data_IF_075607374200
#
_entry.id   IF_075607374200
#
_cell.length_a   1.000
_cell.length_b   1.000
_cell.length_c   1.000
_cell.angle_alpha   90.00
_cell.angle_beta   90.00
_cell.angle_gamma   90.00
#
_symmetry.space_group_name_H-M   'P 1'
#
loop_
_entity.id
_entity.type
_entity.pdbx_description
1 polymer ?
#
# COMPACT_ATOMS: atom_id res chain seq x y z
N UNK A 1 81.06 80.76 -16.74
CA UNK A 1 80.83 78.73 -16.63
C UNK A 1 79.29 78.53 -15.83
N UNK A 2 78.59 78.11 -16.51
CA UNK A 2 77.22 77.63 -15.61
C UNK A 2 77.00 76.72 -17.29
N UNK A 3 77.09 76.21 -17.38
CA UNK A 3 76.56 75.04 -18.12
C UNK A 3 74.93 74.02 -17.67
N UNK A 4 73.71 74.55 -17.76
CA UNK A 4 72.77 73.51 -17.83
C UNK A 4 72.20 72.37 -18.51
N UNK A 5 72.70 71.39 -17.75
CA UNK A 5 71.94 69.87 -17.93
C UNK A 5 70.68 69.68 -18.70
N UNK A 6 70.60 69.25 -19.89
CA UNK A 6 68.96 69.00 -20.45
C UNK A 6 67.92 67.99 -19.71
N UNK A 7 66.67 68.58 -19.23
CA UNK A 7 66.10 67.53 -18.75
C UNK A 7 65.07 66.50 -19.38
N UNK A 8 65.52 66.56 -20.95
CA UNK A 8 64.79 65.72 -21.94
C UNK A 8 65.01 63.84 -21.22
N UNK A 9 65.88 63.59 -20.86
CA UNK A 9 66.10 61.73 -20.49
C UNK A 9 65.60 61.46 -18.97
N UNK A 10 65.24 62.61 -18.54
CA UNK A 10 64.56 61.66 -17.22
C UNK A 10 63.07 61.92 -17.13
N UNK A 11 62.26 62.26 -18.20
CA UNK A 11 61.29 62.20 -18.60
C UNK A 11 60.21 61.31 -19.37
N UNK A 12 61.25 60.69 -20.25
CA UNK A 12 61.25 59.53 -21.14
C UNK A 12 61.58 58.26 -20.03
N UNK A 13 62.04 57.96 -19.20
CA UNK A 13 61.82 57.19 -18.60
C UNK A 13 61.03 56.96 -17.23
N UNK A 14 60.49 58.28 -17.19
CA UNK A 14 59.32 58.08 -15.74
C UNK A 14 57.84 57.87 -16.89
N UNK A 15 58.55 58.09 -18.16
CA UNK A 15 56.90 57.51 -18.94
C UNK A 15 56.68 56.03 -19.36
N UNK A 16 57.96 55.71 -19.55
CA UNK A 16 58.17 54.33 -19.97
C UNK A 16 57.55 53.59 -18.02
N UNK A 17 58.37 53.58 -16.98
CA UNK A 17 58.12 53.37 -16.31
C UNK A 17 56.27 53.17 -15.19
N UNK A 18 55.61 54.45 -15.87
CA UNK A 18 54.48 54.39 -15.44
C UNK A 18 53.86 53.98 -16.70
N UNK A 19 53.75 53.80 -17.88
CA UNK A 19 53.14 52.36 -18.50
C UNK A 19 53.27 51.37 -18.44
N UNK A 20 54.64 50.90 -17.46
CA UNK A 20 54.89 49.39 -17.24
C UNK A 20 53.66 48.91 -15.89
N UNK A 21 53.84 50.32 -15.29
CA UNK A 21 52.64 49.86 -13.77
C UNK A 21 51.32 49.87 -14.01
N UNK A 22 50.78 50.41 -15.26
CA UNK A 22 50.05 50.57 -15.89
C UNK A 22 49.54 49.35 -16.11
N UNK A 23 50.11 48.71 -17.05
CA UNK A 23 50.13 47.64 -17.30
C UNK A 23 50.18 46.44 -16.15
N UNK A 24 51.11 46.14 -15.25
CA UNK A 24 50.91 45.51 -14.01
C UNK A 24 49.57 45.62 -13.80
N UNK A 25 49.09 46.62 -13.01
CA UNK A 25 47.83 47.44 -12.53
C UNK A 25 46.45 46.81 -13.20
N UNK A 26 46.80 46.97 -14.85
CA UNK A 26 45.55 46.31 -15.59
C UNK A 26 45.45 44.83 -15.01
N UNK A 27 46.73 44.08 -15.18
CA UNK A 27 47.12 42.49 -15.03
C UNK A 27 46.24 42.04 -14.01
N UNK A 28 47.03 42.94 -12.68
CA UNK A 28 46.10 42.66 -11.07
C UNK A 28 44.88 42.78 -11.14
N UNK A 29 44.45 43.71 -11.71
CA UNK A 29 42.79 44.18 -11.60
C UNK A 29 42.59 42.92 -12.77
N UNK A 30 42.80 42.28 -13.74
CA UNK A 30 41.87 41.14 -14.80
C UNK A 30 42.01 40.03 -13.70
N UNK A 31 43.11 39.65 -12.92
CA UNK A 31 43.00 38.45 -12.28
C UNK A 31 42.32 38.90 -10.75
N UNK A 32 42.03 39.85 -9.97
CA UNK A 32 41.43 39.97 -9.01
C UNK A 32 40.28 40.01 -9.71
N UNK A 33 39.34 40.66 -10.53
CA UNK A 33 38.55 40.49 -11.19
C UNK A 33 37.91 38.66 -11.87
N UNK A 34 38.87 38.22 -12.31
CA UNK A 34 38.78 37.02 -12.74
C UNK A 34 38.69 35.83 -11.32
N UNK A 35 39.51 36.25 -9.95
CA UNK A 35 38.91 35.82 -8.45
C UNK A 35 37.35 35.81 -7.95
N UNK A 36 37.51 37.02 -8.23
CA UNK A 36 36.36 37.54 -7.45
C UNK A 36 34.92 36.74 -8.37
N UNK A 37 35.16 36.98 -9.48
CA UNK A 37 34.01 36.38 -10.71
C UNK A 37 33.69 34.77 -10.52
N UNK A 38 35.34 34.02 -9.95
CA UNK A 38 35.28 32.44 -9.53
C UNK A 38 34.55 32.14 -7.93
N UNK A 39 34.91 33.08 -7.18
CA UNK A 39 34.29 33.30 -5.57
C UNK A 39 32.31 33.22 -5.38
N UNK A 40 32.30 35.12 -6.86
CA UNK A 40 30.90 35.15 -6.80
C UNK A 40 30.54 33.64 -7.45
N UNK A 41 31.23 33.12 -8.59
CA UNK A 41 30.55 32.00 -9.09
C UNK A 41 30.07 30.61 -8.34
N UNK A 42 31.33 30.55 -7.81
CA UNK A 42 31.67 29.05 -6.41
C UNK A 42 30.44 29.36 -5.33
N UNK A 43 29.87 30.51 -5.17
CA UNK A 43 29.01 30.97 -4.10
C UNK A 43 27.49 30.68 -4.68
N UNK A 44 27.38 31.53 -6.13
CA UNK A 44 26.25 31.35 -6.66
C UNK A 44 25.49 29.97 -7.09
N UNK A 45 27.02 28.91 -7.54
CA UNK A 45 26.88 27.49 -7.56
C UNK A 45 26.39 26.87 -6.78
N UNK A 46 27.47 27.06 -5.16
CA UNK A 46 27.08 26.42 -3.89
C UNK A 46 24.95 27.15 -3.87
N UNK A 47 24.91 28.23 -3.90
CA UNK A 47 23.45 28.53 -4.27
C UNK A 47 22.53 27.48 -4.88
N UNK A 48 23.29 27.46 -6.14
CA UNK A 48 22.31 26.45 -7.12
C UNK A 48 21.80 25.70 -6.52
N UNK A 49 23.14 24.54 -6.05
CA UNK A 49 23.33 23.27 -5.45
C UNK A 49 22.36 23.16 -4.09
N UNK A 50 22.50 24.29 -3.28
CA UNK A 50 21.98 24.74 -2.00
C UNK A 50 19.59 24.59 -2.69
N UNK A 51 19.59 25.37 -3.50
CA UNK A 51 18.25 25.25 -3.87
C UNK A 51 17.88 23.92 -4.59
N UNK A 52 18.74 23.85 -5.82
CA UNK A 52 18.23 22.37 -5.85
C UNK A 52 18.22 21.06 -4.76
N UNK A 53 19.26 21.29 -4.51
CA UNK A 53 19.37 20.21 -2.88
C UNK A 53 17.81 20.64 -2.31
N UNK A 54 17.58 21.72 -1.94
CA UNK A 54 16.22 22.50 -1.35
C UNK A 54 14.79 22.26 -2.51
N UNK A 55 14.79 22.01 -3.63
CA UNK A 55 14.18 22.06 -4.50
C UNK A 55 14.02 20.35 -4.73
N UNK A 56 15.10 19.20 -4.21
CA UNK A 56 15.02 18.11 -4.53
C UNK A 56 14.07 17.70 -3.57
N UNK A 57 14.53 17.91 -1.94
CA UNK A 57 14.47 17.78 -1.08
C UNK A 57 12.37 18.18 -0.92
N UNK A 58 12.56 19.49 -1.40
CA UNK A 58 10.81 19.98 -1.51
C UNK A 58 10.39 18.99 -2.62
N UNK A 59 11.10 18.82 -4.01
CA UNK A 59 10.18 17.91 -4.79
C UNK A 59 10.37 16.14 -4.08
N UNK A 60 10.99 15.79 -3.55
CA UNK A 60 10.51 14.88 -2.99
C UNK A 60 9.95 14.86 -1.19
N UNK A 61 8.91 16.08 -1.23
CA UNK A 61 8.54 16.38 -0.30
C UNK A 61 7.06 16.31 -0.65
N UNK A 62 7.36 17.22 -1.98
CA UNK A 62 5.96 17.42 -2.80
C UNK A 62 5.41 16.35 -3.38
N UNK A 63 6.31 15.56 -3.66
CA UNK A 63 6.38 14.23 -4.05
C UNK A 63 6.20 12.92 -2.53
N UNK A 64 6.12 13.88 -1.48
CA UNK A 64 6.51 13.10 -0.19
C UNK A 64 5.18 12.23 0.25
N UNK A 65 5.47 11.00 0.15
CA UNK A 65 4.25 9.79 -0.18
C UNK A 65 3.30 10.17 -0.42
N UNK A 66 3.01 10.46 -1.54
CA UNK A 66 1.74 11.12 -2.20
C UNK A 66 1.21 9.35 -1.80
N UNK A 67 -0.22 9.30 -1.30
CA UNK A 67 -0.25 7.96 -1.93
C UNK A 67 -0.65 8.07 -3.63
N UNK A 68 0.71 7.22 -3.90
CA UNK A 68 1.06 7.18 -5.35
C UNK A 68 -0.44 6.16 -5.65
N UNK A 69 -0.71 5.38 -4.84
CA UNK A 69 -1.94 4.58 -5.65
C UNK A 69 -2.28 5.41 -7.04
N UNK A 70 -3.07 4.70 -8.03
CA UNK A 70 -3.56 5.79 -9.16
C UNK A 70 -4.79 5.80 -8.71
N UNK A 71 -5.44 5.56 -7.16
CA UNK A 71 -6.53 6.09 -6.65
C UNK A 71 -6.49 7.92 -6.57
N UNK A 72 -5.25 7.99 -6.76
CA UNK A 72 -5.26 9.85 -6.86
C UNK A 72 -6.01 10.52 -7.85
N UNK A 73 -6.73 9.47 -9.03
CA UNK A 73 -7.53 10.34 -9.46
C UNK A 73 -8.44 11.08 -9.00
N UNK A 74 -9.06 12.36 -9.41
CA UNK A 74 -10.09 13.16 -8.65
C UNK A 74 -9.43 14.49 -8.42
N UNK A 75 -10.24 14.89 -7.10
CA UNK A 75 -10.13 16.64 -6.43
C UNK A 75 -9.19 16.99 -6.32
N UNK A 76 -8.12 17.68 -6.21
CA UNK A 76 -6.89 17.98 -5.50
C UNK A 76 -7.02 19.54 -4.96
N UNK A 77 -6.50 19.68 -4.04
CA UNK A 77 -6.75 21.21 -3.27
C UNK A 77 -5.54 21.07 -2.56
N UNK A 78 -4.25 22.18 -2.67
CA UNK A 78 -3.49 22.43 -1.99
C UNK A 78 -3.10 23.85 -1.61
N UNK A 79 -2.92 24.26 -0.06
CA UNK A 79 -2.51 25.74 0.25
C UNK A 79 -1.35 25.91 -0.51
N UNK A 80 -1.01 27.71 -1.16
CA UNK A 80 0.05 27.89 -1.58
C UNK A 80 0.74 27.90 -0.65
N UNK A 81 1.26 27.64 0.51
CA UNK A 81 2.72 27.54 1.24
C UNK A 81 2.99 25.61 0.77
N UNK A 82 2.34 24.88 0.31
CA UNK A 82 2.37 23.35 0.45
C UNK A 82 2.73 22.85 1.50
N UNK A 83 2.03 23.36 2.76
CA UNK A 83 1.85 22.86 4.29
C UNK A 83 0.59 21.62 3.95
N UNK A 84 -0.43 21.98 3.22
CA UNK A 84 -1.64 21.72 3.61
C UNK A 84 -2.19 21.20 2.21
N UNK A 85 -2.46 19.37 1.95
CA UNK A 85 -3.23 19.10 1.12
C UNK A 85 -4.60 18.51 1.34
N UNK A 86 -5.25 18.23 -0.11
CA UNK A 86 -5.96 17.33 0.37
C UNK A 86 -6.40 16.70 -1.29
N UNK A 87 -6.51 15.57 -1.17
CA UNK A 87 -6.80 14.41 -2.33
C UNK A 87 -8.15 13.47 -2.27
N UNK A 88 -9.17 14.01 -2.99
CA UNK A 88 -10.33 13.48 -2.89
C UNK A 88 -10.49 12.01 -3.94
N UNK A 89 -10.68 10.92 -4.15
CA UNK A 89 -10.87 10.01 -4.92
C UNK A 89 -12.34 8.60 -4.56
N UNK A 90 -12.74 8.64 -5.68
CA UNK A 90 -14.10 7.47 -5.38
C UNK A 90 -13.17 6.26 -6.41
N UNK A 91 -13.42 5.15 -5.26
CA UNK A 91 -13.35 3.86 -6.45
C UNK A 91 -14.88 3.04 -6.41
N UNK A 92 -15.16 2.42 -7.37
CA UNK A 92 -16.58 2.07 -7.72
C UNK A 92 -16.55 0.45 -8.21
N UNK A 93 -17.11 -0.52 -7.65
CA UNK A 93 -16.92 -1.73 -7.82
C UNK A 93 -18.39 -2.00 -8.32
N UNK A 94 -18.74 -2.42 -9.60
CA UNK A 94 -19.84 -3.25 -10.09
C UNK A 94 -20.09 -4.88 -10.06
N UNK A 95 -20.98 -5.62 -9.37
CA UNK A 95 -20.82 -7.25 -9.52
C UNK A 95 -21.91 -7.80 -10.69
N UNK A 96 -21.01 -8.54 -11.97
CA UNK A 96 -22.72 -9.33 -11.35
C UNK A 96 -21.89 -10.81 -10.82
N UNK A 97 -22.87 -11.88 -10.12
CA UNK A 97 -22.16 -12.99 -9.46
C UNK A 97 -23.36 -14.19 -9.76
N UNK A 98 -22.74 -15.28 -10.25
CA UNK A 98 -23.66 -16.37 -10.57
C UNK A 98 -23.09 -17.09 -9.25
N UNK A 99 -23.55 -17.93 -8.31
CA UNK A 99 -23.19 -19.27 -7.61
C UNK A 99 -24.02 -19.93 -8.14
N UNK A 100 -23.12 -21.48 -7.97
CA UNK A 100 -24.07 -23.13 -8.04
C UNK A 100 -24.00 -23.36 -7.12
N UNK A 101 -24.29 -23.99 -6.14
CA UNK A 101 -23.94 -24.94 -5.28
C UNK A 101 -24.78 -26.32 -5.52
N UNK A 102 -24.50 -27.89 -4.45
CA UNK A 102 -25.37 -28.47 -4.45
C UNK A 102 -25.87 -28.16 -3.09
N UNK A 103 -27.11 -28.90 -3.17
CA UNK A 103 -28.34 -28.72 -2.47
C UNK A 103 -28.12 -29.77 -1.37
N UNK A 104 -29.08 -30.00 -0.55
CA UNK A 104 -29.72 -31.20 0.52
C UNK A 104 -30.71 -31.42 -0.70
N UNK A 105 -30.46 -32.86 -0.79
CA UNK A 105 -31.88 -33.85 -1.03
C UNK A 105 -32.87 -33.65 -0.33
N UNK A 106 -32.73 -33.21 0.42
CA UNK A 106 -33.69 -32.94 1.41
C UNK A 106 -34.75 -31.65 1.67
N UNK A 107 -33.95 -30.67 1.06
CA UNK A 107 -33.86 -28.80 1.06
C UNK A 107 -35.18 -28.58 -0.35
N UNK A 108 -36.86 -28.57 0.70
CA UNK A 108 -37.64 -28.00 -0.69
C UNK A 108 -37.39 -26.57 -0.99
N UNK A 109 -36.16 -25.92 -0.44
CA UNK A 109 -35.98 -25.06 -1.28
C UNK A 109 -34.72 -24.49 -2.16
N UNK A 110 -35.22 -24.31 -3.49
CA UNK A 110 -34.34 -24.27 -4.69
C UNK A 110 -32.84 -23.37 -4.70
N UNK A 111 -32.50 -23.79 -3.70
CA UNK A 111 -31.41 -22.77 -3.41
C UNK A 111 -30.16 -23.25 -4.21
N UNK A 112 -30.06 -24.03 -5.06
CA UNK A 112 -28.52 -24.31 -5.72
C UNK A 112 -28.24 -24.02 -6.62
N UNK A 113 -28.66 -22.35 -7.28
CA UNK A 113 -28.16 -21.37 -8.22
C UNK A 113 -28.95 -20.19 -7.79
N UNK A 114 -27.41 -19.20 -7.51
CA UNK A 114 -28.40 -17.70 -7.21
C UNK A 114 -27.36 -16.99 -8.31
N UNK A 115 -28.03 -16.30 -8.44
CA UNK A 115 -27.56 -15.04 -9.16
C UNK A 115 -28.19 -13.69 -8.96
N UNK A 116 -27.27 -12.74 -9.39
CA UNK A 116 -28.16 -11.01 -9.45
C UNK A 116 -26.71 -10.12 -9.73
N UNK A 117 -27.39 -8.99 -9.50
CA UNK A 117 -25.66 -7.77 -9.93
C UNK A 117 -25.91 -7.05 -8.62
N UNK A 118 -25.12 -6.63 -7.94
CA UNK A 118 -24.72 -5.56 -7.11
C UNK A 118 -23.79 -4.17 -7.34
N UNK A 119 -23.76 -3.32 -6.38
CA UNK A 119 -22.73 -2.59 -6.10
C UNK A 119 -21.99 -2.94 -5.21
N UNK A 120 -20.79 -3.38 -5.43
CA UNK A 120 -20.15 -4.51 -4.63
C UNK A 120 -19.52 -3.80 -3.45
N UNK A 121 -18.87 -2.25 -4.01
CA UNK A 121 -18.51 -1.57 -3.23
C UNK A 121 -18.06 0.09 -4.06
N UNK A 122 -18.35 0.55 -2.96
CA UNK A 122 -18.02 2.16 -2.77
C UNK A 122 -17.08 2.51 -1.98
N UNK A 123 -15.68 3.30 -2.43
CA UNK A 123 -14.72 3.87 -1.95
C UNK A 123 -14.94 5.41 -1.82
N UNK A 124 -14.86 6.10 -0.83
CA UNK A 124 -14.75 7.41 -0.60
C UNK A 124 -13.81 7.72 -0.10
N UNK A 125 -12.40 7.90 -0.95
CA UNK A 125 -11.02 8.68 -0.55
C UNK A 125 -10.45 9.66 -0.20
N UNK A 126 -10.22 10.60 1.11
CA UNK A 126 -9.61 11.92 1.13
C UNK A 126 -8.51 11.35 2.17
N UNK A 127 -7.15 11.81 1.30
CA UNK A 127 -6.01 11.87 2.37
C UNK A 127 -5.29 13.22 1.72
N UNK A 128 -4.04 13.58 2.07
CA UNK A 128 -3.29 14.69 2.95
C UNK A 128 -2.78 15.08 3.47
N UNK A 129 -1.47 16.02 3.80
CA UNK A 129 -0.97 16.87 4.43
C UNK A 129 -1.95 17.57 5.58
N UNK A 130 -1.52 17.89 6.81
CA UNK A 130 -1.90 18.88 7.71
C UNK A 130 -0.67 19.06 8.29
N UNK A 131 -0.56 20.33 8.99
CA UNK A 131 0.56 21.44 9.14
C UNK A 131 1.72 21.25 8.12
N UNK A 132 2.37 20.61 8.00
CA UNK A 132 3.94 20.44 7.25
C UNK A 132 3.82 18.78 6.69
N UNK A 133 4.35 19.10 5.45
CA UNK A 133 4.46 17.69 5.01
C UNK A 133 4.53 16.59 5.22
N UNK A 134 5.22 16.80 6.08
CA UNK A 134 5.48 15.36 7.55
C UNK A 134 4.61 14.85 7.98
N UNK A 135 3.16 15.42 8.33
CA UNK A 135 1.93 15.32 9.27
C UNK A 135 1.17 14.81 7.53
N UNK A 136 0.76 13.79 7.89
CA UNK A 136 -0.07 13.30 6.23
C UNK A 136 -1.23 12.71 7.47
N UNK A 137 -2.13 12.42 6.53
CA UNK A 137 -3.63 11.43 6.64
C UNK A 137 -4.24 10.72 5.78
N UNK A 138 -5.77 9.83 6.21
CA UNK A 138 -6.15 9.34 5.29
C UNK A 138 -7.32 9.41 6.21
N UNK A 139 -8.46 9.35 4.96
CA UNK A 139 -10.00 8.77 6.01
C UNK A 139 -10.51 7.76 4.32
N UNK A 140 -11.39 6.36 4.69
CA UNK A 140 -11.43 6.46 3.98
C UNK A 140 -12.98 5.45 4.13
N UNK A 141 -14.15 6.01 3.81
CA UNK A 141 -15.65 5.45 4.25
C UNK A 141 -15.60 4.25 2.88
N UNK A 142 -16.19 3.24 3.45
CA UNK A 142 -16.42 2.38 2.42
C UNK A 142 -17.91 1.64 2.70
N UNK A 143 -18.74 1.49 1.32
CA UNK A 143 -19.77 0.71 1.32
C UNK A 143 -19.76 -0.68 0.83
N UNK A 144 -19.98 -0.99 1.40
CA UNK A 144 -20.44 -2.72 0.49
C UNK A 144 -21.83 -3.00 0.55
N UNK A 145 -21.73 -3.99 -0.54
CA UNK A 145 -23.44 -4.67 -0.16
C UNK A 145 -23.88 -6.00 0.13
N UNK A 146 -22.52 -6.29 0.56
CA UNK A 146 -22.72 -7.93 1.08
C UNK A 146 -21.25 -7.34 2.77
N UNK A 147 -22.10 -8.39 3.76
CA UNK A 147 -20.76 -8.47 4.78
C UNK A 147 -19.52 -9.06 4.73
N UNK A 148 -18.72 -8.93 4.61
CA UNK A 148 -17.45 -9.22 4.07
C UNK A 148 -16.49 -8.69 5.95
N UNK A 149 -15.29 -9.60 5.90
CA UNK A 149 -14.67 -9.50 7.28
C UNK A 149 -13.98 -8.26 7.41
N UNK A 150 -14.14 -7.43 6.79
CA UNK A 150 -13.61 -6.10 7.68
C UNK A 150 -14.75 -4.59 7.32
N UNK A 151 -15.94 -5.35 6.54
CA UNK A 151 -17.62 -4.26 6.68
C UNK A 151 -18.41 -5.29 6.73
N UNK A 152 -18.38 -5.73 8.41
CA UNK A 152 -19.63 -6.34 8.86
C UNK A 152 -21.08 -6.03 8.50
N UNK A 153 -20.91 -4.50 8.20
CA UNK A 153 -22.69 -4.43 8.42
C UNK A 153 -23.08 -4.11 6.66
N UNK A 154 -23.70 -4.57 5.97
CA UNK A 154 -23.79 -4.69 4.40
C UNK A 154 -24.79 -3.24 4.34
N UNK A 155 -24.66 -2.65 3.23
CA UNK A 155 -25.27 -1.50 2.88
C UNK A 155 -25.22 0.03 3.57
N UNK A 156 -23.98 -0.12 4.43
CA UNK A 156 -24.07 1.11 4.88
C UNK A 156 -22.05 1.47 5.18
N UNK A 157 -22.16 2.87 4.83
CA UNK A 157 -21.03 3.23 4.83
C UNK A 157 -20.61 3.52 6.45
N UNK A 158 -19.21 2.80 6.01
CA UNK A 158 -18.23 2.64 7.29
C UNK A 158 -16.65 3.24 7.16
N UNK A 159 -16.47 4.02 8.10
CA UNK A 159 -14.77 4.11 8.11
C UNK A 159 -14.00 3.10 8.06
N UNK A 160 -13.51 2.70 7.16
CA UNK A 160 -12.22 1.32 7.15
C UNK A 160 -10.73 1.65 7.02
N UNK A 161 -10.67 3.30 6.30
CA UNK A 161 -9.05 3.95 7.41
C UNK A 161 -9.58 5.13 7.60
N UNK A 162 -8.73 5.60 8.80
CA UNK A 162 -8.53 6.64 9.82
C UNK A 162 -7.76 6.65 10.36
N UNK A 163 -6.55 7.45 9.73
CA UNK A 163 -5.18 8.02 10.42
C UNK A 163 -4.80 9.04 10.04
N UNK A 164 -3.41 9.28 11.36
CA UNK A 164 -2.36 10.26 11.41
C UNK A 164 -1.39 9.55 10.96
N UNK A 165 -0.37 10.39 10.24
CA UNK A 165 1.20 9.17 9.62
C UNK A 165 1.61 10.55 10.16
N UNK A 166 2.68 10.46 10.94
CA UNK A 166 3.94 11.43 11.09
C UNK A 166 5.16 10.80 10.41
N UNK A 167 5.91 11.32 9.54
CA UNK A 167 7.42 11.27 9.30
C UNK A 167 8.33 11.75 9.80
N UNK A 168 9.38 10.81 10.48
CA UNK A 168 10.43 11.61 11.96
C UNK A 168 11.34 11.99 10.65
N UNK A 169 11.47 11.51 9.36
CA UNK A 169 12.60 11.19 8.41
C UNK A 169 13.48 10.24 8.74
N UNK A 170 14.23 9.88 7.63
CA UNK A 170 15.25 8.30 8.00
C UNK A 170 14.11 7.20 7.75
N UNK A 171 13.58 7.64 6.97
CA UNK A 171 12.39 5.72 6.58
C UNK A 171 11.98 5.59 7.82
N UNK A 172 11.76 6.43 9.41
CA UNK A 172 10.90 6.03 10.38
C UNK A 172 9.53 7.15 10.30
N UNK A 173 8.74 6.00 10.48
CA UNK A 173 7.01 6.37 10.81
C UNK A 173 6.24 5.84 11.62
N UNK A 174 5.68 7.36 12.15
CA UNK A 174 4.27 6.40 13.24
C UNK A 174 2.88 7.23 12.61
N UNK A 175 2.21 5.93 12.87
CA UNK A 175 0.60 5.83 12.25
C UNK A 175 -0.28 5.85 13.68
N UNK A 176 -1.04 6.65 14.11
CA UNK A 176 -2.29 6.54 15.04
C UNK A 176 -3.26 6.66 14.26
N UNK A 177 -4.82 5.59 14.57
CA UNK A 177 -5.65 5.43 14.22
C UNK A 177 -6.15 3.94 13.82
N UNK A 178 -7.30 3.63 12.62
CA UNK A 178 -7.55 2.76 12.21
C UNK A 178 -7.18 2.54 10.74
N UNK A 179 -6.14 1.19 10.88
CA UNK A 179 -5.15 1.11 9.46
C UNK A 179 -4.73 -0.53 9.04
N UNK A 180 -4.24 -0.62 8.43
CA UNK A 180 -4.20 -2.36 8.12
C UNK A 180 -3.07 -2.85 9.23
N UNK A 181 -3.41 -3.81 9.98
CA UNK A 181 -2.12 -4.29 10.68
C UNK A 181 -1.23 -5.01 10.05
N UNK A 182 0.00 -5.05 10.41
CA UNK A 182 1.36 -5.42 9.90
C UNK A 182 1.90 -6.87 9.24
N UNK A 183 0.81 -7.76 8.40
CA UNK A 183 0.91 -9.33 8.69
C UNK A 183 1.66 -9.97 7.89
N UNK A 184 0.63 -10.18 6.41
CA UNK A 184 0.91 -10.54 5.40
C UNK A 184 0.73 -9.66 4.26
N UNK A 185 1.18 -9.93 3.20
CA UNK A 185 1.63 -9.23 1.73
C UNK A 185 0.00 -8.25 1.47
N UNK A 186 -0.63 -9.35 1.76
CA UNK A 186 -2.12 -8.59 1.33
C UNK A 186 -2.28 -7.49 2.25
N UNK A 187 -1.99 -7.51 3.34
CA UNK A 187 -2.32 -6.24 4.47
C UNK A 187 -1.49 -5.44 4.20
N UNK A 188 -0.72 -5.11 2.86
CA UNK A 188 -0.14 -3.93 2.67
C UNK A 188 -0.43 -3.36 1.38
N UNK A 189 -1.58 -3.81 0.67
CA UNK A 189 -1.94 -3.52 -0.25
C UNK A 189 -3.16 -2.65 0.19
N UNK A 190 -4.01 -1.56 -0.64
CA UNK A 190 -4.77 -0.63 -0.47
C UNK A 190 -6.19 -0.82 -0.98
N UNK A 191 -6.44 -2.06 -0.08
CA UNK A 191 -8.06 -2.44 -0.11
C UNK A 191 -8.21 -3.70 -1.78
N UNK A 192 -9.25 -4.11 -1.56
CA UNK A 192 -9.25 -5.00 -2.58
C UNK A 192 -9.14 -4.55 -3.86
N UNK A 193 -9.54 -3.16 -4.37
CA UNK A 193 -9.19 -2.20 -5.81
C UNK A 193 -7.78 -2.88 -6.31
N UNK A 194 -7.01 -2.93 -5.52
CA UNK A 194 -5.41 -2.66 -5.41
C UNK A 194 -4.70 -4.49 -5.99
N UNK A 195 -6.05 -5.08 -5.86
CA UNK A 195 -5.52 -6.18 -5.58
C UNK A 195 -6.13 -7.00 -7.13
N UNK A 196 -5.50 -8.16 -7.82
CA UNK A 196 -5.06 -8.43 -9.12
C UNK A 196 -6.57 -9.14 -9.24
N UNK A 197 -7.11 -9.91 -8.26
CA UNK A 197 -8.51 -10.69 -8.50
C UNK A 197 -9.92 -9.48 -8.18
N UNK A 198 -9.31 -7.89 -7.58
CA UNK A 198 -10.24 -7.32 -7.31
C UNK A 198 -11.17 -7.50 -5.65
N UNK A 199 -10.97 -8.37 -5.19
CA UNK A 199 -10.97 -8.92 -3.82
C UNK A 199 -9.87 -9.35 -3.20
N UNK A 200 -10.21 -9.29 -2.10
CA UNK A 200 -9.20 -10.27 -1.23
C UNK A 200 -9.14 -11.91 -1.74
N UNK A 201 -7.19 -12.44 -0.93
CA UNK A 201 -7.41 -13.90 -1.22
C UNK A 201 -8.15 -14.73 -0.68
N UNK A 202 -8.67 -15.69 -0.77
CA UNK A 202 -9.92 -16.84 0.51
C UNK A 202 -8.46 -16.79 1.58
N UNK A 203 -7.15 -16.55 0.87
CA UNK A 203 -6.29 -17.14 2.47
C UNK A 203 -6.56 -15.74 3.34
N UNK A 204 -6.61 -14.67 2.60
CA UNK A 204 -6.34 -13.58 3.64
C UNK A 204 -7.94 -13.47 3.95
N UNK A 205 -9.14 -14.32 3.62
CA UNK A 205 -10.04 -14.42 4.09
C UNK A 205 -10.26 -15.24 5.45
N UNK A 206 -9.72 -16.08 5.90
CA UNK A 206 -9.17 -16.90 6.43
C UNK A 206 -8.02 -16.35 7.71
N UNK A 207 -6.87 -16.30 6.61
CA UNK A 207 -6.09 -16.02 8.11
C UNK A 207 -5.38 -14.63 8.26
N UNK A 208 -6.10 -13.49 7.65
CA UNK A 208 -5.78 -11.86 7.54
C UNK A 208 -6.08 -10.75 8.88
N UNK A 209 -5.01 -10.54 9.18
CA UNK A 209 -5.85 -9.64 10.32
C UNK A 209 -6.61 -8.61 10.62
N UNK A 210 -6.81 -8.03 9.28
CA UNK A 210 -7.75 -6.40 9.05
C UNK A 210 -7.17 -5.74 9.40
N UNK A 211 -8.00 -4.80 9.41
CA UNK A 211 -7.44 -3.26 10.27
C UNK A 211 -8.11 -2.97 11.68
N UNK A 212 -7.32 -2.51 12.08
CA UNK A 212 -7.61 -2.13 13.46
C UNK A 212 -6.85 -0.50 13.67
N UNK A 213 -7.46 0.08 15.04
CA UNK A 213 -7.14 1.17 15.70
C UNK A 213 -6.08 1.24 16.43
N UNK A 214 -4.78 1.64 16.66
CA UNK A 214 -3.87 1.28 16.62
C UNK A 214 -2.71 2.31 16.61
N UNK A 215 -1.35 2.14 17.52
CA UNK A 215 -0.24 2.68 17.36
C UNK A 215 0.62 1.96 16.01
N UNK A 216 1.20 1.93 15.38
CA UNK A 216 1.97 1.47 14.19
C UNK A 216 3.36 2.58 14.14
N UNK A 217 4.26 1.74 14.11
CA UNK A 217 5.45 2.17 13.87
C UNK A 217 6.08 1.48 12.49
N UNK A 218 6.58 2.41 11.46
CA UNK A 218 7.99 1.61 10.68
C UNK A 218 9.26 2.02 10.48
N UNK A 219 10.10 1.55 10.32
CA UNK A 219 11.31 1.08 9.85
C UNK A 219 11.66 1.18 8.46
N UNK A 220 11.62 2.13 7.05
CA UNK A 220 11.89 1.52 6.06
C UNK A 220 13.31 2.37 5.28
N UNK A 221 14.30 1.45 4.63
CA UNK A 221 15.25 1.66 3.88
C UNK A 221 14.98 1.37 2.44
N UNK A 222 15.84 1.12 1.68
CA UNK A 222 15.91 0.69 0.19
C UNK A 222 15.81 -0.62 0.24
N UNK A 223 15.92 -1.42 1.17
CA UNK A 223 16.06 -3.06 0.89
C UNK A 223 15.05 -3.68 1.94
N UNK A 224 15.25 -2.77 3.40
CA UNK A 224 14.17 -3.52 3.99
C UNK A 224 12.82 -2.63 4.67
N UNK A 225 12.39 -3.19 5.46
CA UNK A 225 10.66 -2.57 5.70
C UNK A 225 10.14 -3.70 7.01
N UNK A 226 10.47 -2.45 7.80
CA UNK A 226 10.07 -3.30 9.24
C UNK A 226 8.78 -2.36 9.52
N UNK A 227 7.80 -3.08 10.02
CA UNK A 227 6.44 -2.37 10.82
C UNK A 227 6.28 -3.19 11.98
N UNK A 228 5.90 -2.70 13.07
CA UNK A 228 4.91 -3.05 13.76
C UNK A 228 4.15 -2.23 14.61
N UNK A 229 3.30 -2.80 15.77
CA UNK A 229 2.49 -1.84 16.91
C UNK A 229 1.78 -2.54 17.33
N UNK A 230 0.85 -1.79 18.46
CA UNK A 230 -0.39 -2.49 19.36
C UNK A 230 -1.50 -1.69 18.89
N UNK A 231 -2.52 -2.88 18.87
CA UNK A 231 -3.98 -2.79 18.89
C UNK A 231 -4.88 -2.96 19.04
N UNK A 232 -6.28 -2.43 19.38
CA UNK A 232 -7.93 -2.74 20.13
C UNK A 232 -7.99 -4.39 19.79
N UNK A 233 -7.92 -4.56 18.40
CA UNK A 233 -8.51 -6.20 18.11
C UNK A 233 -7.69 -6.70 17.45
N UNK A 234 -7.63 -8.09 16.64
CA UNK A 234 -7.36 -8.63 15.97
C UNK A 234 -8.39 -9.48 15.58
N UNK A 235 -7.74 -10.06 14.24
CA UNK A 235 -8.98 -11.14 13.33
C UNK A 235 -10.29 -10.76 13.63
N UNK A 236 -10.65 -9.91 13.92
CA UNK A 236 -12.13 -9.10 14.02
C UNK A 236 -12.49 -7.84 14.16
N UNK A 237 -13.92 -7.37 13.39
CA UNK A 237 -13.97 -5.73 13.69
C UNK A 237 -13.81 -5.34 14.94
N UNK A 238 -13.17 -4.01 14.97
CA UNK A 238 -12.97 -3.41 16.95
C UNK A 238 -14.13 -2.75 16.75
N UNK A 239 -14.68 -2.91 18.26
CA UNK A 239 -15.46 -2.05 18.61
C UNK A 239 -15.37 -0.41 19.29
N UNK A 240 -16.16 0.22 20.06
CA UNK A 240 -15.55 1.19 20.73
C UNK A 240 -15.03 0.75 21.60
N UNK A 241 -13.84 2.03 22.27
CA UNK A 241 -12.72 2.11 23.06
C UNK A 241 -13.41 1.30 24.39
N UNK A 242 -14.65 1.05 24.91
CA UNK A 242 -14.90 0.32 26.05
C UNK A 242 -15.26 -1.23 25.99
N UNK A 243 -15.58 -1.44 24.92
CA UNK A 243 -16.05 -2.73 24.07
C UNK A 243 -16.20 -3.92 24.88
N UNK A 244 -16.56 -4.96 25.46
CA UNK A 244 -15.71 -5.87 26.45
C UNK A 244 -15.10 -6.96 25.29
N UNK A 245 -15.33 -6.92 23.76
CA UNK A 245 -14.51 -7.71 23.25
C UNK A 245 -12.96 -7.52 22.70
N UNK A 246 -12.85 -5.94 22.96
CA UNK A 246 -11.70 -5.62 22.91
C UNK A 246 -10.53 -6.39 23.82
N UNK A 247 -9.30 -6.76 23.05
CA UNK A 247 -8.44 -7.66 23.69
C UNK A 247 -7.46 -6.89 24.97
N UNK A 248 -6.81 -7.57 26.06
CA UNK A 248 -6.09 -7.62 26.62
C UNK A 248 -4.37 -6.90 26.28
N UNK A 249 -4.44 -7.20 25.48
CA UNK A 249 -3.35 -7.06 24.25
C UNK A 249 -3.71 -7.46 23.12
N UNK A 250 -2.92 -6.52 22.05
CA UNK A 250 -2.86 -7.37 20.69
C UNK A 250 -1.39 -6.69 20.02
N UNK A 251 -0.89 -7.20 19.71
CA UNK A 251 0.91 -6.98 19.02
C UNK A 251 0.50 -7.34 17.40
N UNK A 252 1.26 -6.91 16.40
CA UNK A 252 1.92 -7.35 15.33
C UNK A 252 3.17 -6.69 14.89
N UNK A 253 3.65 -7.47 14.05
CA UNK A 253 4.68 -7.30 13.54
C UNK A 253 5.24 -7.69 12.03
N UNK A 254 6.16 -7.12 11.46
CA UNK A 254 6.09 -7.45 9.91
C UNK A 254 7.57 -6.98 9.29
N UNK A 255 8.68 -7.95 8.75
CA UNK A 255 9.64 -7.54 8.17
C UNK A 255 9.50 -8.20 6.73
N UNK A 256 9.61 -6.70 5.67
CA UNK A 256 9.92 -7.06 4.32
C UNK A 256 11.26 -6.96 3.73
N UNK A 257 11.90 -7.90 3.20
CA UNK A 257 13.46 -7.60 2.39
C UNK A 257 13.02 -7.92 0.96
N UNK A 258 13.16 -6.42 0.46
CA UNK A 258 13.45 -6.38 -1.21
C UNK A 258 14.70 -6.49 -1.77
N UNK A 259 14.62 -7.38 -2.81
CA UNK A 259 16.06 -7.53 -3.84
C UNK A 259 15.33 -6.88 -5.09
N UNK A 260 15.77 -5.66 -5.47
CA UNK A 260 16.15 -5.08 -7.20
C UNK A 260 13.99 -4.48 -6.85
N UNK A 261 13.93 -3.66 -7.79
CA UNK A 261 12.70 -2.63 -8.10
C UNK A 261 12.85 -1.41 -7.13
N UNK A 262 11.72 -0.72 -6.44
CA UNK A 262 11.12 -0.14 -5.18
C UNK A 262 10.08 -0.71 -4.90
N UNK A 263 10.08 0.07 -3.17
CA UNK A 263 8.68 -0.25 -2.65
C UNK A 263 7.41 0.25 -3.43
N UNK A 264 7.50 1.51 -4.18
CA UNK A 264 6.25 1.81 -4.61
C UNK A 264 5.92 0.82 -6.29
N UNK A 265 6.86 -0.12 -6.46
CA UNK A 265 6.13 -1.29 -7.18
C UNK A 265 5.39 -2.28 -6.91
N UNK A 266 5.14 -1.94 -5.98
CA UNK A 266 3.94 -2.78 -4.70
C UNK A 266 3.03 -2.20 -3.99
N UNK A 267 3.14 -1.05 -4.34
CA UNK A 267 1.40 -0.69 -4.30
C UNK A 267 0.39 -1.42 -5.03
N UNK A 268 0.34 -1.59 -5.77
CA UNK A 268 -0.84 -2.51 -6.92
C UNK A 268 -0.28 -4.44 -6.73
N UNK A 269 -1.28 -5.09 -6.53
CA UNK A 269 -0.58 -6.63 -6.77
C UNK A 269 0.15 -7.13 -7.99
N UNK A 270 -0.96 -6.31 -9.08
CA UNK A 270 -0.21 -6.41 -10.64
C UNK A 270 0.93 -5.83 -10.64
N UNK A 271 2.29 -6.39 -11.34
CA UNK A 271 2.81 -5.54 -12.54
C UNK A 271 2.10 -5.66 -13.94
N UNK A 272 2.57 -4.21 -14.46
CA UNK A 272 2.52 -3.86 -15.17
C UNK A 272 3.74 -4.69 -16.26
N UNK A 273 3.52 -4.60 -17.87
CA UNK A 273 4.09 -5.03 -19.18
C UNK A 273 5.73 -3.55 -18.79
N UNK A 274 7.04 -4.30 -18.79
CA UNK A 274 8.23 -3.69 -18.44
C UNK A 274 8.92 -2.92 -17.17
N UNK A 275 7.77 -3.72 -16.02
CA UNK A 275 8.36 -3.40 -14.44
C UNK A 275 9.70 -4.23 -14.59
N UNK A 276 10.23 -3.37 -13.37
CA UNK A 276 11.62 -4.04 -13.13
C UNK A 276 11.61 -5.46 -12.41
N UNK A 277 12.95 -6.06 -12.61
CA UNK A 277 12.56 -7.19 -11.98
C UNK A 277 12.65 -7.02 -10.41
N UNK A 278 12.09 -7.49 -9.14
CA UNK A 278 12.07 -7.18 -7.86
C UNK A 278 11.54 -9.33 -7.35
N UNK A 279 11.93 -9.07 -6.16
CA UNK A 279 11.40 -9.95 -5.34
C UNK A 279 11.37 -9.55 -4.14
N UNK A 280 10.14 -9.81 -3.26
CA UNK A 280 10.47 -9.35 -1.55
C UNK A 280 9.97 -10.55 -1.06
N UNK A 281 10.67 -10.87 0.35
CA UNK A 281 10.38 -11.72 1.24
C UNK A 281 9.93 -11.03 2.86
N UNK A 282 8.47 -11.40 2.54
CA UNK A 282 8.05 -11.55 4.23
C UNK A 282 8.32 -12.55 5.55
N UNK A 283 7.91 -11.81 6.73
CA UNK A 283 8.13 -12.62 7.72
C UNK A 283 7.27 -11.53 8.49
N UNK A 284 5.85 -12.05 9.06
CA UNK A 284 4.91 -11.48 9.74
C UNK A 284 4.61 -12.24 11.33
N UNK A 285 4.36 -11.36 12.04
CA UNK A 285 3.94 -12.55 13.59
C UNK A 285 3.17 -11.63 13.97
N UNK A 286 1.78 -12.16 14.64
CA UNK A 286 0.69 -11.73 15.72
C UNK A 286 0.64 -12.35 16.73
N UNK A 287 0.44 -11.88 18.16
CA UNK A 287 -0.39 -11.83 19.52
C UNK A 287 -1.04 -11.49 19.70
N UNK A 288 -2.04 -11.52 20.51
CA UNK A 288 -3.63 -11.30 21.76
C UNK A 288 -3.68 -12.23 22.87
N UNK A 289 -4.17 -11.27 23.59
CA UNK A 289 -4.66 -12.04 24.73
C UNK A 289 -6.58 -11.53 25.05
N UNK A 290 -7.43 -12.22 24.70
CA UNK A 290 -8.60 -12.28 25.40
C UNK A 290 -8.57 -11.31 26.56
N UNK A 291 -9.25 -10.33 26.91
CA UNK A 291 -9.49 -9.23 28.10
C UNK A 291 -10.51 -10.35 29.44
N UNK A 292 -8.94 -10.26 30.21
CA UNK A 292 -10.03 -11.44 31.85
C UNK A 292 -10.77 -10.56 32.29
N UNK A 293 -11.11 -9.33 31.87
CA UNK A 293 -12.88 -9.61 32.70
C UNK A 293 -14.12 -9.72 32.85
N UNK A 294 -14.14 -10.99 31.49
CA UNK A 294 -15.53 -11.62 31.93
C UNK A 294 -15.28 -12.93 31.45
N UNK A 295 -15.38 -14.07 32.29
CA UNK A 295 -15.37 -15.38 31.72
C UNK A 295 -16.54 -15.79 31.73
N UNK A 296 -17.18 -15.34 30.42
CA UNK A 296 -18.02 -15.89 29.46
C UNK A 296 -17.72 -16.88 28.72
N UNK A 297 -17.66 -17.91 28.56
CA UNK A 297 -17.72 -18.61 27.40
C UNK A 297 -18.61 -18.02 26.43
N UNK A 298 -18.26 -17.60 25.11
CA UNK A 298 -16.80 -18.72 24.48
C UNK A 298 -15.84 -17.77 24.92
N UNK A 299 -14.48 -18.25 24.58
CA UNK A 299 -12.85 -17.69 24.72
C UNK A 299 -12.91 -16.55 23.91
N UNK A 300 -12.21 -15.29 24.49
CA UNK A 300 -11.93 -14.11 24.15
C UNK A 300 -10.97 -14.33 22.91
N UNK A 301 -11.12 -13.93 21.75
CA UNK A 301 -10.01 -13.78 20.59
C UNK A 301 -9.02 -14.13 21.26
N UNK A 302 -7.32 -14.82 20.71
CA UNK A 302 -5.99 -14.85 21.22
C UNK A 302 -5.37 -15.67 19.96
N UNK A 303 -5.68 -14.51 19.34
CA UNK A 303 -5.10 -14.60 17.97
C UNK A 303 -3.83 -14.62 17.88
N UNK A 304 -2.52 -15.65 17.61
CA UNK A 304 -1.38 -15.94 17.57
C UNK A 304 -0.59 -16.29 16.72
N UNK A 305 0.68 -16.20 15.98
CA UNK A 305 0.40 -17.20 14.42
C UNK A 305 1.82 -16.48 13.61
N UNK A 306 2.51 -16.49 13.14
CA UNK A 306 3.25 -16.47 11.83
C UNK A 306 2.75 -16.64 10.61
N UNK A 307 3.87 -16.09 9.49
CA UNK A 307 2.97 -16.04 8.31
C UNK A 307 4.41 -15.71 7.50
N UNK A 308 4.67 -16.47 6.09
CA UNK A 308 5.84 -15.91 5.51
C UNK A 308 5.38 -16.19 4.28
N UNK A 309 5.59 -14.92 3.76
CA UNK A 309 5.27 -15.15 2.08
C UNK A 309 6.81 -14.37 0.94
N UNK A 310 6.70 -14.45 -0.45
CA UNK A 310 7.23 -13.91 -1.37
C UNK A 310 6.52 -13.79 -2.45
N UNK A 311 6.73 -12.73 -2.72
CA UNK A 311 5.97 -11.85 -4.10
C UNK A 311 6.91 -11.74 -4.86
N UNK A 312 7.18 -11.93 -6.09
CA UNK A 312 8.14 -11.59 -7.45
C UNK A 312 7.62 -11.18 -8.18
N UNK A 313 7.81 -10.08 -8.95
CA UNK A 313 7.91 -9.38 -10.42
C UNK A 313 8.70 -9.27 -11.53
N UNK A 314 8.28 -9.99 -12.88
CA UNK A 314 8.85 -9.83 -13.90
C UNK A 314 8.78 -9.22 -15.07
N UNK A 315 8.19 -8.53 -15.96
CA UNK A 315 8.07 -8.04 -17.45
C UNK A 315 6.69 -8.53 -17.48
N UNK A 316 6.27 -7.82 -16.56
CA UNK A 316 4.43 -8.03 -16.63
C UNK A 316 3.68 -8.98 -15.68
N UNK A 317 4.99 -9.98 -15.10
CA UNK A 317 4.66 -11.16 -14.31
C UNK A 317 4.53 -10.70 -12.90
N UNK A 318 3.34 -11.24 -12.01
CA UNK A 318 3.53 -11.13 -10.60
C UNK A 318 2.88 -12.53 -10.13
N UNK A 319 4.50 -13.12 -8.83
CA UNK A 319 4.17 -14.29 -8.43
C UNK A 319 3.82 -13.99 -6.82
N UNK A 320 2.85 -14.48 -6.31
CA UNK A 320 2.31 -14.63 -4.73
C UNK A 320 2.60 -15.93 -4.46
N UNK A 321 3.42 -16.07 -2.84
CA UNK A 321 3.17 -17.55 -2.40
C UNK A 321 3.13 -17.22 -0.82
N UNK A 322 2.33 -17.85 -0.33
CA UNK A 322 1.94 -17.37 1.08
C UNK A 322 1.75 -18.35 2.25
N UNK A 323 2.22 -18.66 3.53
CA UNK A 323 2.21 -20.09 4.42
C UNK A 323 1.73 -18.89 5.78
N UNK A 324 1.39 -19.70 6.63
CA UNK A 324 0.86 -19.56 7.85
C UNK A 324 0.35 -20.67 8.50
N UNK A 325 0.91 -20.17 10.31
CA UNK A 325 0.54 -21.05 10.84
C UNK A 325 0.28 -20.19 12.46
N UNK A 326 -1.09 -20.30 11.98
CA UNK A 326 -1.93 -19.93 13.01
C UNK A 326 -2.91 -19.80 14.15
N UNK A 327 -3.29 -19.89 15.13
CA UNK A 327 -4.52 -20.04 16.12
C UNK A 327 -5.42 -19.10 16.03
N UNK A 328 -6.33 -19.64 16.21
CA UNK A 328 -7.50 -18.44 16.13
C UNK A 328 -8.20 -17.67 14.86
N UNK A 329 -7.75 -18.60 13.32
CA UNK A 329 -8.27 -17.80 12.19
C UNK A 329 -9.84 -17.49 12.06
N UNK A 330 -10.00 -17.07 10.96
CA UNK A 330 -11.63 -16.63 11.05
C UNK A 330 -12.49 -17.55 10.44
N UNK A 331 -13.87 -17.39 10.79
CA UNK A 331 -14.65 -18.68 10.75
C UNK A 331 -14.42 -20.31 11.03
N UNK A 332 -12.87 -20.49 11.57
CA UNK A 332 -12.94 -21.51 12.22
C UNK A 332 -14.04 -21.71 13.36
N UNK A 333 -14.32 -23.30 13.15
CA UNK A 333 -15.15 -23.82 13.77
C UNK A 333 -14.88 -23.76 15.63
N UNK A 334 -13.68 -23.74 15.84
CA UNK A 334 -12.95 -23.82 17.11
C UNK A 334 -11.82 -23.16 17.33
N UNK A 335 -11.47 -22.57 18.71
CA UNK A 335 -10.24 -21.83 18.29
C UNK A 335 -9.10 -22.54 18.75
N UNK A 336 -8.41 -22.89 17.75
CA UNK A 336 -7.19 -23.79 17.06
C UNK A 336 -6.33 -23.35 16.52
N UNK A 337 -5.32 -24.09 16.57
CA UNK A 337 -3.90 -24.19 15.58
C UNK A 337 -4.30 -24.57 14.20
N UNK A 338 -4.17 -23.70 13.36
CA UNK A 338 -4.47 -24.23 11.77
C UNK A 338 -3.48 -23.74 10.59
N UNK A 339 -2.87 -24.77 9.72
CA UNK A 339 -2.04 -24.33 8.49
C UNK A 339 -2.82 -23.57 7.37
N UNK A 340 -2.19 -23.00 6.88
CA UNK A 340 -2.97 -22.58 5.26
C UNK A 340 -1.54 -22.39 4.51
N UNK A 341 -1.82 -22.33 3.07
CA UNK A 341 -1.35 -21.69 1.85
C UNK A 341 -2.19 -20.97 0.68
N UNK A 342 -1.07 -20.02 -0.03
CA UNK A 342 -1.92 -19.45 -0.57
C UNK A 342 -0.74 -19.35 -2.12
N UNK A 343 -0.93 -19.37 -3.30
CA UNK A 343 -0.36 -19.31 -4.33
C UNK A 343 -0.97 -18.68 -5.44
N UNK A 344 -0.72 -17.51 -6.04
CA UNK A 344 -0.98 -16.96 -7.25
C UNK A 344 -0.08 -16.66 -8.13
N UNK A 345 -0.31 -16.64 -9.55
CA UNK A 345 0.04 -16.18 -10.70
C UNK A 345 -0.47 -15.32 -11.25
N UNK A 346 -0.21 -14.28 -11.45
CA UNK A 346 -0.45 -12.82 -12.46
C UNK A 346 0.34 -12.85 -13.71
N UNK A 347 -0.20 -12.45 -15.23
CA UNK A 347 0.92 -12.33 -16.25
C UNK A 347 -0.57 -11.56 -17.09
N UNK A 348 0.38 -10.28 -18.04
CA UNK A 348 -0.07 -9.84 -18.75
C UNK A 348 0.15 -10.33 -20.07
N UNK A 349 -1.12 -11.00 -20.78
CA UNK A 349 -0.69 -11.52 -21.99
C UNK A 349 -0.55 -10.53 -23.32
N UNK A 350 -1.37 -9.20 -22.79
CA UNK A 350 -1.27 -8.26 -24.00
C UNK A 350 -0.68 -6.80 -23.21
N UNK A 351 -0.10 -5.72 -23.27
CA UNK A 351 -0.66 -4.26 -22.87
C UNK A 351 -1.73 -4.21 -21.90
N UNK A 352 -2.75 -4.92 -22.26
CA UNK A 352 -4.18 -4.26 -21.63
C UNK A 352 -4.96 -5.62 -20.89
N UNK A 353 -4.54 -6.99 -21.06
CA UNK A 353 -4.90 -7.98 -20.62
C UNK A 353 -4.19 -8.30 -20.15
N UNK A 354 -4.43 -9.29 -18.74
CA UNK A 354 -3.41 -9.66 -17.69
C UNK A 354 -4.80 -11.60 -17.42
N UNK A 355 -3.95 -11.80 -17.28
CA UNK A 355 -4.72 -13.27 -16.83
C UNK A 355 -4.38 -13.70 -15.64
N UNK A 356 -5.19 -14.15 -14.86
CA UNK A 356 -4.49 -15.10 -13.30
C UNK A 356 -5.38 -16.12 -12.92
N UNK A 357 -4.38 -16.56 -11.59
CA UNK A 357 -4.80 -17.77 -10.86
C UNK A 357 -4.54 -18.09 -9.50
N UNK A 358 -5.03 -18.22 -8.97
CA UNK A 358 -4.93 -18.47 -7.48
C UNK A 358 -5.21 -19.65 -6.71
N UNK A 359 -4.51 -20.44 -5.93
CA UNK A 359 -5.13 -21.96 -4.94
C UNK A 359 -4.79 -21.84 -3.28
N UNK A 360 -5.99 -21.44 -3.06
CA UNK A 360 -5.70 -21.36 -1.13
C UNK A 360 -5.97 -23.00 -0.82
N UNK A 361 -5.12 -23.68 0.45
CA UNK A 361 -5.22 -24.21 1.15
C UNK A 361 -4.76 -24.01 2.65
N UNK A 362 -6.13 -24.93 3.41
CA UNK A 362 -6.35 -24.63 4.31
C UNK A 362 -6.58 -25.94 5.25
N UNK A 363 -6.21 -26.53 6.45
CA UNK A 363 -6.37 -27.34 6.90
C UNK A 363 -7.63 -27.94 7.69
N UNK A 364 -8.16 -26.54 8.16
CA UNK A 364 -9.31 -27.04 9.08
C UNK A 364 -10.12 -26.88 8.20
N UNK A 365 -10.91 -27.03 7.15
CA UNK A 365 -11.82 -27.17 6.36
C UNK A 365 -12.00 -28.85 5.76
N UNK A 366 -13.26 -28.96 5.57
CA UNK A 366 -13.76 -30.10 5.04
C UNK A 366 -13.53 -29.98 3.14
N UNK A 367 -13.63 -28.92 2.94
CA UNK A 367 -13.27 -28.39 1.53
C UNK A 367 -11.87 -27.47 1.86
N UNK A 368 -10.14 -28.28 1.83
CA UNK A 368 -9.66 -27.47 2.05
C UNK A 368 -8.77 -26.94 1.03
N UNK A 369 -8.99 -27.08 0.12
CA UNK A 369 -9.00 -26.40 -1.39
C UNK A 369 -9.64 -25.47 -2.10
N UNK A 370 -9.63 -23.90 -2.55
CA UNK A 370 -10.40 -23.52 -2.93
C UNK A 370 -9.28 -22.84 -3.87
N UNK A 371 -9.89 -23.05 -5.30
CA UNK A 371 -9.02 -22.14 -6.52
C UNK A 371 -9.86 -20.86 -7.09
N UNK A 372 -9.60 -20.34 -7.68
CA UNK A 372 -9.84 -19.06 -8.89
C UNK A 372 -8.83 -18.78 -9.84
N UNK A 373 -9.43 -18.56 -10.74
CA UNK A 373 -8.93 -18.32 -12.41
C UNK A 373 -9.75 -17.09 -13.04
N UNK A 374 -9.25 -16.12 -13.44
CA UNK A 374 -9.22 -15.29 -14.07
C UNK A 374 -8.52 -14.29 -15.09
N UNK A 375 -9.20 -13.08 -15.99
CA UNK A 375 -8.88 -12.24 -16.72
C UNK A 375 -9.53 -11.04 -16.62
N UNK A 376 -8.65 -9.72 -16.00
CA UNK A 376 -8.44 -8.39 -15.98
C UNK A 376 -7.89 -7.99 -17.91
N UNK A 377 -9.55 -7.21 -17.63
CA UNK A 377 -9.25 -6.38 -19.31
C UNK A 377 -8.96 -4.81 -18.53
N UNK A 378 -8.05 -3.87 -18.93
CA UNK A 378 -7.67 -2.69 -18.12
C UNK A 378 -8.23 -1.88 -19.63
N UNK A 379 -9.17 -1.32 -19.50
CA UNK A 379 -9.47 -0.16 -20.49
C UNK A 379 -9.10 1.16 -20.63
N UNK A 380 -8.34 2.04 -19.39
CA UNK A 380 -7.62 2.76 -19.01
C UNK A 380 -6.98 2.86 -17.92
N UNK A 381 -6.17 2.16 -17.95
CA UNK A 381 -5.07 1.70 -17.09
C UNK A 381 -6.13 1.17 -15.69
N UNK A 382 -5.24 1.20 -14.31
CA UNK A 382 -5.86 0.91 -13.56
C UNK A 382 -7.21 1.28 -13.14
N UNK A 383 -7.68 2.51 -14.08
CA UNK A 383 -8.72 3.67 -13.54
C UNK A 383 -9.94 2.85 -13.93
N UNK A 384 -10.41 2.04 -14.87
CA UNK A 384 -11.29 1.08 -15.96
C UNK A 384 -10.81 -0.07 -15.84
N UNK A 385 -10.88 -0.66 -14.98
CA UNK A 385 -10.83 -2.38 -14.95
C UNK A 385 -11.90 -3.71 -15.34
N UNK A 386 -12.15 -4.15 -16.03
CA UNK A 386 -12.81 -5.24 -16.17
C UNK A 386 -12.28 -6.50 -15.63
N UNK A 387 -13.06 -7.33 -15.18
CA UNK A 387 -12.29 -8.58 -14.58
C UNK A 387 -13.89 -9.40 -14.22
N UNK A 388 -13.27 -10.61 -15.09
CA UNK A 388 -14.21 -12.04 -15.29
C UNK A 388 -13.34 -12.83 -14.81
N UNK A 389 -14.12 -13.89 -13.69
CA UNK A 389 -13.43 -14.83 -12.67
C UNK A 389 -14.15 -15.82 -12.64
N UNK A 390 -13.65 -17.28 -11.90
CA UNK A 390 -14.66 -17.77 -11.74
C UNK A 390 -13.59 -18.72 -10.75
N UNK A 391 -14.69 -19.03 -9.37
CA UNK A 391 -14.19 -19.81 -8.30
C UNK A 391 -14.44 -21.13 -7.94
N UNK A 392 -13.71 -21.59 -7.55
CA UNK A 392 -14.13 -23.40 -7.65
C UNK A 392 -13.67 -24.19 -6.76
N UNK A 393 -14.40 -24.01 -5.16
CA UNK A 393 -13.96 -24.94 -3.95
C UNK A 393 -13.76 -26.66 -4.51
N UNK A 394 -12.73 -27.54 -4.18
CA UNK A 394 -12.83 -29.04 -4.52
C UNK A 394 -13.31 -29.20 -3.09
N UNK A 395 -13.63 -30.19 -2.80
CA UNK A 395 -14.52 -31.26 -2.29
C UNK A 395 -15.98 -30.67 -2.03
N UNK A 396 -16.34 -31.73 -1.08
CA UNK A 396 -17.90 -31.82 -0.57
C UNK A 396 -17.78 -31.09 1.01
N UNK A 397 -19.00 -30.28 1.37
CA UNK A 397 -18.90 -30.23 2.86
C UNK A 397 -19.03 -28.80 3.30
N UNK A 398 -18.75 -28.40 4.58
CA UNK A 398 -18.39 -26.94 5.19
C UNK A 398 -17.47 -26.07 4.71
N UNK A 399 -17.29 -25.44 4.27
CA UNK A 399 -16.07 -23.98 3.94
C UNK A 399 -15.57 -24.03 5.38
N UNK A 400 -16.50 -23.84 6.39
CA UNK A 400 -15.91 -23.59 7.67
C UNK A 400 -15.84 -21.92 8.01
N UNK A 401 -17.27 -21.59 7.98
CA UNK A 401 -17.15 -20.40 8.08
C UNK A 401 -16.76 -18.63 6.84
N UNK A 402 -16.03 -19.37 5.96
CA UNK A 402 -15.39 -18.58 5.00
C UNK A 402 -16.71 -17.94 4.21
N UNK A 403 -17.72 -18.63 3.99
CA UNK A 403 -18.70 -17.86 3.16
C UNK A 403 -19.48 -17.48 3.48
N UNK A 404 -19.04 -16.89 5.42
CA UNK A 404 -19.73 -15.38 5.66
C UNK A 404 -19.33 -14.42 5.84
N UNK A 405 -17.78 -14.55 5.39
CA UNK A 405 -16.78 -13.27 5.72
C UNK A 405 -16.09 -13.29 4.38
N UNK A 406 -16.62 -13.78 3.06
CA UNK A 406 -16.18 -13.37 2.15
C UNK A 406 -17.02 -13.08 0.94
N UNK A 407 -18.32 -11.77 1.66
CA UNK A 407 -19.04 -11.34 1.06
C UNK A 407 -19.13 -10.91 -0.67
N UNK A 408 -19.47 -11.36 -1.36
CA UNK A 408 -19.95 -10.97 -2.89
C UNK A 408 -18.54 -11.67 -3.53
N UNK A 409 -17.75 -13.31 -2.75
CA UNK A 409 -17.57 -14.02 -3.97
C UNK A 409 -18.28 -15.39 -4.50
N UNK A 410 -19.88 -15.05 -4.38
CA UNK A 410 -20.94 -15.97 -3.95
C UNK A 410 -20.38 -17.27 -3.45
N UNK A 411 -19.45 -17.37 -2.41
CA UNK A 411 -19.76 -18.61 -1.86
C UNK A 411 -20.76 -18.90 -0.64
N UNK A 412 -21.38 -20.07 -1.19
CA UNK A 412 -22.14 -20.40 -0.24
C UNK A 412 -21.30 -21.42 1.07
N UNK A 413 -21.89 -21.49 2.14
CA UNK A 413 -22.09 -21.97 3.34
C UNK A 413 -21.06 -23.95 3.51
N UNK A 414 -21.87 -23.78 2.57
CA UNK A 414 -21.47 -25.63 2.28
C UNK A 414 -21.41 -25.92 0.64
N UNK A 415 -20.95 -26.91 -0.01
CA UNK A 415 -21.75 -27.57 -0.48
C UNK A 415 -21.49 -26.83 -2.29
N UNK A 416 -20.60 -25.75 -2.32
CA UNK A 416 -20.24 -25.09 -3.52
C UNK A 416 -19.78 -25.56 -4.50
N UNK A 417 -20.53 -25.37 -5.64
CA UNK A 417 -19.89 -25.73 -7.31
C UNK A 417 -18.78 -25.17 -7.79
N UNK A 418 -19.68 -24.11 -7.91
CA UNK A 418 -18.97 -22.68 -8.77
C UNK A 418 -19.39 -21.31 -8.37
N UNK A 419 -18.41 -20.66 -8.75
CA UNK A 419 -18.62 -19.22 -8.56
C UNK A 419 -18.41 -18.22 -9.62
N UNK A 420 -19.32 -17.39 -10.92
CA UNK A 420 -18.57 -17.02 -11.69
C UNK A 420 -19.14 -15.60 -11.68
N UNK A 421 -17.99 -14.79 -11.41
CA UNK A 421 -17.88 -13.50 -11.42
C UNK A 421 -17.46 -12.73 -12.40
N UNK A 422 -18.26 -11.55 -12.73
CA UNK A 422 -17.97 -10.24 -13.87
C UNK A 422 -18.22 -9.28 -13.06
N UNK A 423 -16.96 -8.17 -13.18
CA UNK A 423 -17.16 -6.79 -12.30
C UNK A 423 -16.40 -5.39 -13.26
N UNK A 424 -16.55 -4.64 -13.04
CA UNK A 424 -16.57 -3.09 -13.32
C UNK A 424 -16.01 -2.71 -12.21
N UNK A 425 -14.87 -2.12 -12.41
CA UNK A 425 -14.07 -1.07 -11.49
C UNK A 425 -13.89 -0.10 -11.96
N UNK A 426 -13.76 1.36 -11.80
CA UNK A 426 -13.97 2.93 -11.79
C UNK A 426 -12.81 3.58 -10.76
N UNK A 427 -12.17 4.13 -11.32
CA UNK A 427 -11.51 5.12 -9.95
C UNK A 427 -11.69 6.52 -10.97
N UNK A 428 -11.83 7.42 -10.10
CA UNK A 428 -11.91 8.49 -10.39
C UNK A 428 -11.67 9.82 -9.57
#
# INVERSE_FOLDING_TARGET
MFMFESPATDVLDVQRELAALRAELAEIRRADSEEWMDRARAEHVQSIVRDVLADSSTRRSESGQRWRSDYSAGLSVASDDGNWTMTFGVTQQVKFVYSSAYGDESSTDDVQTRWGMEVRRVNLVMSGTAVDPSVSWLLMFQYDSQPDRWASAPNTFQPVYAYIKKDFGNGVTALIGNHNVPWDIDSTYFEGCSLTAGDYSIFNYRFGVGRQSGLGLQLQDSAFRLRGGTYTQLTQPGGGWNTDTNLSFAVAGRLDYQIGGKWEDYEMESSTVGSATSVVFGLGSVWSNGRAQNPTSPPTPSAAGVTTDITARFGGWSLEGQFVWMRDAAGAPIPEWSLGGNFQVAAFITPKVETFAEACWMETADVPWIAQAGINWYLQGVRLKFTSKVIVPFGGGEINGIGAVAGGLGLSSANNNASFISQVQVMF
#
